data_IF_613080220555
#
_entry.id   IF_613080220555
#
_cell.length_a   1.000
_cell.length_b   1.000
_cell.length_c   1.000
_cell.angle_alpha   90.00
_cell.angle_beta   90.00
_cell.angle_gamma   90.00
#
_symmetry.space_group_name_H-M   'P 1'
#
loop_
_entity.id
_entity.type
_entity.pdbx_description
1 polymer ?
#
# COMPACT_ATOMS: atom_id res chain seq x y z
N UNK A 1 1.84 -2.60 17.51
CA UNK A 1 0.26 -2.38 17.76
C UNK A 1 0.46 -1.68 15.78
N UNK A 2 -0.90 -2.26 15.58
CA UNK A 2 -0.97 -1.79 14.47
C UNK A 2 -1.83 -0.14 14.14
N UNK A 3 -1.48 0.76 13.27
CA UNK A 3 -1.53 1.80 13.14
C UNK A 3 -2.92 1.71 12.39
N UNK A 4 -3.82 3.02 13.08
CA UNK A 4 -4.92 3.26 13.01
C UNK A 4 -5.60 3.90 11.64
N UNK A 5 -7.22 3.78 11.48
CA UNK A 5 -6.87 3.90 9.88
C UNK A 5 -6.66 5.27 9.61
N UNK A 6 -7.12 6.20 10.40
CA UNK A 6 -7.14 7.59 10.15
C UNK A 6 -5.33 8.15 10.25
N UNK A 7 -4.30 7.35 10.42
CA UNK A 7 -2.91 7.35 10.88
C UNK A 7 -2.49 7.03 9.27
N UNK A 8 -3.04 5.97 8.58
CA UNK A 8 -2.88 5.76 7.69
C UNK A 8 -3.86 6.26 6.39
N UNK A 9 -4.74 6.84 6.50
CA UNK A 9 -4.89 8.00 5.69
C UNK A 9 -4.13 8.74 5.59
N UNK A 10 -3.86 9.55 6.61
CA UNK A 10 -2.73 10.68 6.66
C UNK A 10 -1.38 10.07 6.25
N UNK A 11 -0.69 9.25 6.47
CA UNK A 11 0.52 8.87 5.98
C UNK A 11 0.09 9.17 4.29
N UNK A 12 -0.34 7.97 3.47
CA UNK A 12 -0.55 7.72 2.11
C UNK A 12 -1.22 8.81 1.40
N UNK A 13 -1.54 9.68 2.42
CA UNK A 13 -2.11 11.13 1.44
C UNK A 13 -0.84 12.03 1.12
N UNK A 14 0.06 12.02 1.48
CA UNK A 14 1.42 12.68 1.59
C UNK A 14 2.01 11.62 0.88
N UNK A 15 2.56 12.04 -0.47
CA UNK A 15 3.72 11.14 -1.36
C UNK A 15 4.73 11.25 -0.67
N UNK A 16 5.25 12.61 -0.19
CA UNK A 16 6.79 12.48 0.55
C UNK A 16 7.07 11.78 2.06
N UNK A 17 5.94 11.50 2.22
CA UNK A 17 6.25 10.60 3.51
C UNK A 17 6.53 9.00 2.74
N UNK A 18 6.47 8.21 2.15
CA UNK A 18 6.80 6.77 1.47
C UNK A 18 7.56 6.99 0.51
N UNK A 19 7.11 7.99 -0.95
CA UNK A 19 8.01 7.18 -2.37
C UNK A 19 9.35 7.03 -2.18
N UNK A 20 10.37 7.83 -1.48
CA UNK A 20 11.77 7.39 -1.34
C UNK A 20 11.70 6.56 -0.14
N UNK A 21 11.45 5.94 0.27
CA UNK A 21 11.46 4.84 1.41
C UNK A 21 11.41 3.74 1.13
N UNK A 22 12.40 2.78 2.00
CA UNK A 22 12.18 1.58 1.94
C UNK A 22 10.96 0.79 2.36
N UNK A 23 10.40 -0.20 2.22
CA UNK A 23 9.55 -0.95 2.89
C UNK A 23 9.56 -1.08 4.96
N UNK A 24 10.86 -1.75 4.84
CA UNK A 24 11.14 -1.29 6.76
C UNK A 24 11.17 0.57 7.07
N UNK A 25 11.10 1.31 6.40
CA UNK A 25 11.21 2.38 6.95
C UNK A 25 9.39 3.02 6.79
N UNK A 26 8.55 2.34 6.03
CA UNK A 26 7.48 2.95 5.82
C UNK A 26 6.40 2.11 7.04
N UNK A 27 7.12 0.69 7.61
CA UNK A 27 6.99 -0.09 8.66
C UNK A 27 6.75 0.43 10.18
N UNK A 28 8.24 1.31 9.72
CA UNK A 28 8.68 1.55 10.89
C UNK A 28 7.59 2.61 11.42
N UNK A 29 6.94 3.37 10.63
CA UNK A 29 6.27 4.39 10.25
C UNK A 29 4.48 4.31 10.72
N UNK A 30 4.39 3.07 10.52
CA UNK A 30 2.57 2.99 10.16
C UNK A 30 2.58 1.39 10.62
N UNK A 31 3.35 0.87 11.07
CA UNK A 31 3.25 -0.31 11.62
C UNK A 31 3.27 -1.56 10.52
N UNK A 32 3.04 -2.97 10.54
CA UNK A 32 3.23 -4.07 9.22
C UNK A 32 2.21 -3.91 8.18
N UNK A 33 2.04 -4.52 7.27
CA UNK A 33 1.31 -4.88 6.18
C UNK A 33 0.48 -5.85 6.81
N UNK A 34 -0.72 -6.32 6.65
CA UNK A 34 -1.84 -7.33 6.64
C UNK A 34 -1.38 -8.24 5.59
N UNK A 35 -1.00 -8.29 4.29
CA UNK A 35 -0.77 -9.10 3.74
C UNK A 35 0.21 -8.75 2.34
N UNK A 36 0.98 -9.94 2.00
CA UNK A 36 1.63 -9.41 0.95
C UNK A 36 1.88 -10.57 -0.28
N UNK A 37 1.97 -10.00 -1.29
CA UNK A 37 1.83 -11.00 -3.01
C UNK A 37 3.20 -10.73 -3.63
N UNK A 38 3.78 -11.30 -4.37
CA UNK A 38 4.38 -11.23 -5.52
C UNK A 38 3.87 -11.24 -7.16
N UNK A 39 3.87 -9.81 -7.78
CA UNK A 39 3.17 -10.34 -9.04
C UNK A 39 4.67 -10.49 -10.14
N UNK A 40 4.02 -10.44 -11.42
CA UNK A 40 4.77 -10.80 -12.06
C UNK A 40 5.63 -9.73 -12.75
N UNK A 41 7.05 -10.20 -12.74
CA UNK A 41 8.04 -8.85 -13.06
C UNK A 41 8.85 -8.70 -11.99
N UNK A 42 8.97 -8.96 -10.75
CA UNK A 42 9.32 -8.99 -9.53
C UNK A 42 8.90 -7.63 -8.73
N UNK A 43 7.41 -7.82 -9.01
CA UNK A 43 6.51 -6.52 -8.40
C UNK A 43 5.66 -7.37 -6.98
N UNK A 44 6.54 -6.24 -5.81
CA UNK A 44 6.04 -7.03 -4.30
C UNK A 44 4.71 -6.27 -3.90
N UNK A 45 3.91 -6.87 -3.63
CA UNK A 45 2.78 -6.29 -3.50
C UNK A 45 2.62 -6.27 -1.81
N UNK A 46 2.22 -5.38 -1.14
CA UNK A 46 1.70 -5.03 0.35
C UNK A 46 0.66 -4.16 0.56
N UNK A 47 -0.12 -4.60 1.37
CA UNK A 47 -1.44 -4.62 1.87
C UNK A 47 -1.91 -3.96 3.24
N UNK A 48 -1.88 -2.73 3.87
CA UNK A 48 -2.61 -2.42 4.48
C UNK A 48 -3.85 -2.33 4.81
N UNK A 49 -4.87 -3.73 5.45
CA UNK A 49 -6.45 -3.50 5.39
C UNK A 49 -6.59 -3.31 6.72
N UNK A 50 -7.28 -2.76 7.23
CA UNK A 50 -8.44 -2.32 8.15
C UNK A 50 -9.98 -2.18 7.71
N UNK A 51 -10.96 -2.49 8.70
CA UNK A 51 -12.71 -2.59 8.25
C UNK A 51 -13.13 -1.99 7.32
N UNK A 52 -12.53 -0.37 7.22
CA UNK A 52 -13.07 0.49 6.37
C UNK A 52 -11.67 1.12 5.75
N UNK A 53 -10.79 0.70 5.33
CA UNK A 53 -9.44 0.78 4.37
C UNK A 53 -8.74 -0.82 3.78
N UNK A 54 -8.55 -0.35 2.62
CA UNK A 54 -7.50 -1.46 2.07
C UNK A 54 -6.40 -0.44 1.47
N UNK A 55 -4.84 -0.56 1.91
CA UNK A 55 -4.14 0.25 1.05
C UNK A 55 -3.75 -0.70 0.28
N UNK A 56 -2.73 -0.46 -0.84
CA UNK A 56 -2.23 -1.51 -1.54
C UNK A 56 -0.65 -0.45 -1.94
N UNK A 57 0.69 -1.25 -1.75
CA UNK A 57 1.78 -0.50 -1.96
C UNK A 57 2.36 -1.37 -2.81
N UNK A 58 2.67 -0.72 -4.32
CA UNK A 58 3.18 -1.88 -5.28
C UNK A 58 5.12 -1.28 -5.41
N UNK A 59 5.56 -2.17 -5.10
CA UNK A 59 7.23 -2.27 -4.88
C UNK A 59 7.77 -2.91 -6.02
N UNK A 60 9.33 -2.35 -6.40
CA UNK A 60 9.78 -2.66 -7.90
C UNK A 60 11.21 -2.37 -7.36
N UNK A 61 12.20 -3.34 -7.03
CA UNK A 61 13.56 -3.22 -7.04
C UNK A 61 14.01 -2.35 -5.78
N UNK A 62 12.90 -2.16 -4.80
CA UNK A 62 13.26 -2.05 -3.17
C UNK A 62 12.65 -0.35 -2.92
N UNK A 63 11.75 0.11 -4.27
CA UNK A 63 11.24 1.40 -4.48
C UNK A 63 10.07 1.43 -4.52
N UNK A 64 9.03 2.27 -3.59
CA UNK A 64 7.65 2.33 -4.63
C UNK A 64 7.37 2.62 -5.71
N UNK A 65 6.47 1.75 -6.58
CA UNK A 65 5.89 2.36 -7.93
C UNK A 65 4.93 3.02 -7.76
N UNK A 66 3.86 2.14 -7.19
CA UNK A 66 2.29 2.98 -6.52
C UNK A 66 1.11 2.52 -5.12
N UNK A 67 0.99 3.55 -5.21
CA UNK A 67 0.17 3.43 -3.80
C UNK A 67 -1.63 3.59 -4.03
N UNK A 68 -2.37 2.82 -3.89
CA UNK A 68 -3.86 2.70 -4.43
C UNK A 68 -4.54 2.31 -3.39
N UNK A 69 -5.17 2.90 -3.11
CA UNK A 69 -6.84 2.78 -1.87
C UNK A 69 -7.76 1.57 -3.38
N UNK A 70 -7.81 0.47 -2.16
CA UNK A 70 -8.78 -0.41 -2.51
C UNK A 70 -10.14 -0.42 -1.89
N UNK A 71 -10.70 -1.02 -2.37
CA UNK A 71 -12.41 -1.88 -1.57
C UNK A 71 -11.80 -2.18 -0.58
N UNK A 72 -11.89 -2.57 0.64
CA UNK A 72 -12.04 -3.16 1.68
C UNK A 72 -12.63 -4.05 2.12
N UNK A 73 -13.78 -4.60 1.24
CA UNK A 73 -15.07 -5.18 1.20
C UNK A 73 -14.84 -6.60 0.20
N UNK A 74 -13.66 -5.66 -0.95
CA UNK A 74 -13.54 -6.66 -2.33
C UNK A 74 -12.13 -7.24 -1.88
N UNK A 75 -12.33 -9.01 -0.95
CA UNK A 75 -11.26 -9.51 -0.53
C UNK A 75 -10.57 -10.60 -1.83
N UNK A 76 -10.67 -10.09 -2.91
CA UNK A 76 -10.16 -10.69 -3.98
C UNK A 76 -8.83 -9.96 -4.17
N UNK A 77 -7.48 -11.66 -5.18
CA UNK A 77 -6.18 -10.79 -5.34
C UNK A 77 -6.00 -9.92 -5.84
N UNK A 78 -6.23 -9.44 -6.66
CA UNK A 78 -6.59 -7.79 -6.71
C UNK A 78 -7.50 -6.54 -6.25
N UNK A 79 -8.16 -7.05 -5.70
CA UNK A 79 -9.27 -6.10 -5.44
C UNK A 79 -9.87 -5.09 -6.57
N UNK A 80 -10.67 -4.24 -5.99
CA UNK A 80 -11.35 -3.06 -6.70
C UNK A 80 -10.68 -1.75 -6.54
N UNK A 81 -10.10 -1.58 -6.97
CA UNK A 81 -9.47 0.09 -6.80
C UNK A 81 -10.42 1.30 -7.02
N UNK A 82 -10.24 2.06 -5.81
CA UNK A 82 -11.35 3.13 -5.63
C UNK A 82 -10.35 4.09 -5.97
N UNK A 83 -8.98 4.23 -6.05
CA UNK A 83 -8.44 5.72 -6.18
C UNK A 83 -7.22 4.67 -6.18
N UNK A 84 -6.24 5.55 -7.22
CA UNK A 84 -4.25 5.86 -7.48
C UNK A 84 -4.39 7.12 -6.02
N UNK A 85 -3.70 6.75 -5.40
CA UNK A 85 -2.92 7.81 -4.71
C UNK A 85 -1.59 8.47 -4.72
N UNK A 86 -0.55 7.39 -5.54
CA UNK A 86 0.70 7.59 -6.02
C UNK A 86 0.63 7.28 -7.07
N UNK A 87 1.53 7.45 -8.28
CA UNK A 87 2.66 6.21 -9.54
C UNK A 87 1.70 6.06 -10.32
N UNK A 88 1.94 5.48 -11.13
CA UNK A 88 1.40 5.07 -12.36
C UNK A 88 0.97 3.42 -12.28
N UNK A 89 -0.25 2.78 -11.72
CA UNK A 89 -0.55 1.88 -11.02
C UNK A 89 -0.54 0.64 -13.47
N UNK A 90 0.56 1.20 -13.77
CA UNK A 90 1.20 0.01 -14.83
C UNK A 90 0.57 -1.51 -14.41
N UNK A 91 -0.58 -2.07 -15.78
CA UNK A 91 -0.46 -3.27 -15.21
C UNK A 91 0.65 -4.24 -15.48
#
# INVERSE_FOLDING_TARGET
>A
MACSEAALRAFFSRPENYVNLSLKAIMECIGPFSQYDEWDWGREVYDWKRPNLRVRVIMRGGYVKAVEELDPQDNSRYGTTLRVLWGDASP
#
